data_IF_370789748458
#
_entry.id   IF_370789748458
#
_cell.length_a   1.000
_cell.length_b   1.000
_cell.length_c   1.000
_cell.angle_alpha   90.00
_cell.angle_beta   90.00
_cell.angle_gamma   90.00
#
_symmetry.space_group_name_H-M   'P 1'
#
loop_
_entity.id
_entity.type
_entity.pdbx_description
1 polymer ?
#
# COMPACT_ATOMS: atom_id res chain seq x y z
N UNK A 1 -4.33 -3.80 20.54
CA UNK A 1 -3.22 -4.53 19.42
C UNK A 1 -2.61 -3.95 19.52
N UNK A 2 -1.00 -4.48 19.01
CA UNK A 2 0.00 -4.15 18.99
C UNK A 2 0.26 -3.46 17.89
N UNK A 3 1.16 -2.60 17.27
CA UNK A 3 1.71 -2.09 16.12
C UNK A 3 1.99 -3.58 14.97
N UNK A 4 2.78 -4.38 15.80
CA UNK A 4 3.28 -5.15 14.82
C UNK A 4 1.96 -6.33 14.49
N UNK A 5 0.72 -6.28 14.86
CA UNK A 5 -0.55 -6.91 14.18
C UNK A 5 -0.74 -5.91 13.59
N UNK A 6 -1.13 -4.59 13.52
CA UNK A 6 -1.66 -3.39 12.36
C UNK A 6 -0.87 -3.81 11.40
N UNK A 7 1.05 -3.68 11.51
CA UNK A 7 1.19 -4.15 10.04
C UNK A 7 1.27 -5.35 9.81
N UNK A 8 0.83 -6.47 10.01
CA UNK A 8 0.23 -7.60 9.88
C UNK A 8 -1.31 -7.88 9.09
N UNK A 9 -1.80 -6.93 9.31
CA UNK A 9 -2.86 -6.80 8.54
C UNK A 9 -3.28 -5.86 7.49
N UNK A 10 -2.00 -5.05 7.61
CA UNK A 10 -1.69 -4.34 6.17
C UNK A 10 -1.30 -5.26 5.14
N UNK A 11 0.19 -6.16 5.58
CA UNK A 11 0.63 -6.97 4.63
C UNK A 11 -0.57 -7.78 4.45
N UNK A 12 -1.59 -8.32 5.14
CA UNK A 12 -2.24 -9.15 4.73
C UNK A 12 -3.50 -8.44 3.54
N UNK A 13 -4.17 -7.11 3.56
CA UNK A 13 -4.45 -6.43 3.11
C UNK A 13 -3.69 -6.19 1.30
N UNK A 14 -2.31 -5.81 1.29
CA UNK A 14 -1.56 -5.84 0.34
C UNK A 14 -1.12 -6.83 -0.42
N UNK A 15 -1.68 -8.35 0.50
CA UNK A 15 -0.60 -9.77 -0.61
C UNK A 15 -1.41 -9.67 -2.10
N UNK A 16 -3.28 -9.52 -1.74
CA UNK A 16 -3.79 -10.29 -2.57
C UNK A 16 -3.53 -9.33 -4.39
N UNK A 17 -2.72 -7.79 -4.50
CA UNK A 17 -2.76 -7.15 -5.38
C UNK A 17 -1.52 -7.48 -6.14
N UNK A 18 -2.06 -7.95 -7.10
CA UNK A 18 -0.83 -8.48 -8.40
C UNK A 18 -0.32 -7.26 -8.65
N UNK A 19 0.91 -7.04 -8.25
CA UNK A 19 2.07 -6.05 -8.73
C UNK A 19 3.19 -6.43 -9.45
N UNK A 20 3.42 -5.00 -10.32
CA UNK A 20 5.18 -5.22 -10.45
C UNK A 20 5.75 -4.00 -10.66
N UNK A 21 6.65 -3.83 -11.10
CA UNK A 21 6.88 -2.35 -11.12
C UNK A 21 6.42 -1.05 -11.95
N UNK A 22 5.41 -1.34 -13.09
CA UNK A 22 3.94 -0.73 -13.50
C UNK A 22 2.82 -0.90 -13.56
N UNK A 23 1.89 -0.34 -14.05
CA UNK A 23 0.58 -1.10 -14.06
C UNK A 23 -0.47 -0.65 -12.41
N UNK A 24 -1.87 -1.09 -12.12
CA UNK A 24 -3.08 -0.50 -11.33
C UNK A 24 -1.95 -1.53 -10.13
N UNK A 25 -1.41 -2.49 -10.52
CA UNK A 25 -1.74 -2.83 -8.53
C UNK A 25 -0.36 -2.20 -7.63
N UNK A 26 0.96 -1.30 -8.43
CA UNK A 26 1.46 -0.29 -7.67
C UNK A 26 0.80 0.54 -7.51
N UNK A 27 0.12 0.89 -8.05
CA UNK A 27 -0.88 2.56 -7.78
C UNK A 27 -2.25 2.13 -7.01
N UNK A 28 -2.76 1.33 -7.07
CA UNK A 28 -3.13 0.31 -5.69
C UNK A 28 -2.86 0.41 -4.34
N UNK A 29 -1.78 -0.55 -4.65
CA UNK A 29 -1.12 0.05 -3.06
C UNK A 29 -0.33 0.80 -2.62
N UNK A 30 0.34 1.81 -3.41
CA UNK A 30 0.65 3.24 -3.06
C UNK A 30 -0.52 3.92 -2.66
N UNK A 31 -1.83 4.15 -3.42
CA UNK A 31 -3.38 4.74 -2.29
C UNK A 31 -3.50 4.12 -1.30
N UNK A 32 -3.26 2.46 -1.11
CA UNK A 32 -3.34 1.90 0.45
C UNK A 32 -2.41 2.86 1.29
N UNK A 33 -1.15 3.46 1.26
CA UNK A 33 -0.33 3.58 1.84
C UNK A 33 -0.70 5.30 2.31
N UNK A 34 -0.76 5.68 0.78
CA UNK A 34 -1.80 7.52 1.38
C UNK A 34 -2.42 7.42 2.27
N UNK A 35 -3.49 6.65 2.52
CA UNK A 35 -4.39 6.53 3.49
C UNK A 35 -3.96 6.37 5.03
N UNK A 36 -2.35 5.84 5.47
CA UNK A 36 -1.85 5.80 6.23
C UNK A 36 -1.16 7.09 6.63
N UNK A 37 -0.59 7.39 5.70
CA UNK A 37 0.74 8.98 4.99
C UNK A 37 -0.20 9.66 4.57
N UNK A 38 -0.91 10.54 4.96
CA UNK A 38 -1.63 11.77 3.76
C UNK A 38 -0.39 12.55 3.10
N UNK A 39 0.42 12.69 4.14
CA UNK A 39 1.33 14.07 3.31
C UNK A 39 2.52 12.93 2.00
N UNK A 40 1.91 12.13 1.33
CA UNK A 40 2.94 11.06 0.93
C UNK A 40 2.03 11.60 -0.59
N UNK A 41 3.14 12.52 -1.44
CA UNK A 41 2.84 12.49 -2.57
C UNK A 41 3.13 11.51 -4.10
N UNK A 42 1.91 10.73 -4.42
CA UNK A 42 2.03 10.28 -5.62
C UNK A 42 2.80 10.68 -7.23
N UNK A 43 3.49 10.34 -7.57
CA UNK A 43 3.99 10.76 -8.71
C UNK A 43 4.14 9.67 -10.05
N UNK A 44 3.88 9.83 -11.25
CA UNK A 44 3.96 9.20 -12.54
C UNK A 44 4.86 9.86 -13.50
N UNK A 45 5.83 8.87 -13.83
CA UNK A 45 6.42 9.24 -14.78
C UNK A 45 6.35 8.56 -16.37
#
# INVERSE_FOLDING_TARGET
MSIGNEMYALCDRLFPICRSITGDGVRETLRVFQSICPAMTLHDV
#
